data_IF_750377432876
#
_entry.id   IF_750377432876
#
_cell.length_a   1.000
_cell.length_b   1.000
_cell.length_c   1.000
_cell.angle_alpha   90.00
_cell.angle_beta   90.00
_cell.angle_gamma   90.00
#
_symmetry.space_group_name_H-M   'P 1'
#
loop_
_entity.id
_entity.type
_entity.pdbx_description
1 polymer ?
#
# COMPACT_ATOMS: atom_id res chain seq x y z
N UNK A 1 2.55 -5.76 21.37
CA UNK A 1 3.14 -5.76 20.11
C UNK A 1 4.47 -5.77 19.66
N UNK A 2 4.71 -4.30 19.91
CA UNK A 2 5.88 -2.88 19.64
C UNK A 2 7.51 -3.92 20.71
N UNK A 3 6.79 -3.99 22.27
CA UNK A 3 7.85 -4.22 23.09
C UNK A 3 8.45 -5.82 22.70
N UNK A 4 7.43 -6.87 22.20
CA UNK A 4 7.64 -7.99 22.16
C UNK A 4 9.06 -7.72 20.81
N UNK A 5 8.87 -7.20 19.56
CA UNK A 5 9.71 -7.26 18.51
C UNK A 5 10.93 -6.53 18.81
N UNK A 6 10.76 -5.60 19.77
CA UNK A 6 12.11 -4.64 20.30
C UNK A 6 12.76 -5.89 21.18
N UNK A 7 12.04 -6.48 21.47
CA UNK A 7 12.92 -7.68 22.89
C UNK A 7 13.42 -8.67 21.59
N UNK A 8 12.31 -9.03 20.96
CA UNK A 8 13.54 -9.76 19.89
C UNK A 8 14.32 -9.45 18.45
N UNK A 9 14.88 -8.14 19.25
CA UNK A 9 16.05 -7.38 18.09
C UNK A 9 15.49 -6.63 16.39
N UNK A 10 14.13 -7.09 15.97
CA UNK A 10 13.23 -6.62 15.61
C UNK A 10 13.63 -5.25 15.01
N UNK A 11 13.90 -4.25 14.16
CA UNK A 11 13.53 -3.07 14.10
C UNK A 11 12.18 -1.94 13.66
N UNK A 12 11.86 -1.06 14.47
CA UNK A 12 10.67 -0.83 14.38
C UNK A 12 11.09 0.52 14.02
N UNK A 13 10.23 1.01 12.55
CA UNK A 13 10.59 2.50 12.06
C UNK A 13 9.28 3.04 12.70
N UNK A 14 9.04 4.56 13.22
CA UNK A 14 8.08 4.98 13.53
C UNK A 14 8.14 6.99 13.58
N UNK A 15 7.23 7.27 12.61
CA UNK A 15 7.48 8.64 12.70
C UNK A 15 5.98 9.44 12.92
N UNK A 16 5.88 10.24 14.01
CA UNK A 16 4.74 10.75 14.13
C UNK A 16 4.55 12.14 12.89
N UNK A 17 3.24 12.18 12.63
CA UNK A 17 2.74 13.07 11.51
C UNK A 17 2.87 12.05 9.84
N UNK A 18 3.17 10.68 9.75
CA UNK A 18 2.95 9.88 8.70
C UNK A 18 2.39 8.63 8.63
N UNK A 19 1.48 8.09 7.84
CA UNK A 19 0.96 6.49 8.19
C UNK A 19 2.09 5.91 8.09
N UNK A 20 1.55 4.34 7.84
CA UNK A 20 2.51 3.20 7.94
C UNK A 20 3.24 2.82 6.58
N UNK A 21 2.27 3.60 5.77
CA UNK A 21 1.83 3.04 4.37
C UNK A 21 3.02 4.01 3.87
N UNK A 22 3.40 5.23 4.41
CA UNK A 22 4.60 6.48 3.88
C UNK A 22 5.58 5.90 4.14
N UNK A 23 5.48 5.15 5.34
CA UNK A 23 7.05 5.10 6.06
C UNK A 23 7.22 3.44 5.11
N UNK A 24 6.43 2.71 4.66
CA UNK A 24 6.82 1.17 3.90
C UNK A 24 7.08 1.73 2.48
N UNK A 25 6.36 2.87 2.03
CA UNK A 25 6.56 3.34 0.68
C UNK A 25 7.93 3.90 0.79
N UNK A 26 8.30 4.61 1.38
CA UNK A 26 9.72 5.80 1.57
C UNK A 26 10.51 4.33 1.73
N UNK A 27 10.64 3.69 2.64
CA UNK A 27 11.67 2.30 2.90
C UNK A 27 11.93 1.63 1.55
N UNK A 28 10.96 1.48 0.91
CA UNK A 28 10.59 0.53 -0.05
C UNK A 28 11.39 1.33 -1.15
N UNK A 29 10.79 2.80 -1.73
CA UNK A 29 11.65 3.33 -2.22
C UNK A 29 13.18 3.17 -2.28
N UNK A 30 13.21 3.54 -1.29
CA UNK A 30 15.17 4.49 -0.99
C UNK A 30 15.73 2.53 -1.35
N UNK A 31 15.08 1.57 -0.61
CA UNK A 31 15.53 0.53 -1.00
C UNK A 31 16.24 -0.04 -2.36
N UNK A 32 14.81 0.15 -3.12
CA UNK A 32 15.22 -0.19 -5.10
C UNK A 32 16.14 0.47 -5.06
N UNK A 33 15.95 1.62 -5.03
CA UNK A 33 17.52 2.62 -5.28
C UNK A 33 18.90 2.32 -5.33
N UNK A 34 18.84 1.72 -3.92
CA UNK A 34 20.14 0.97 -3.60
C UNK A 34 20.20 -0.62 -4.49
N UNK A 35 19.43 -0.78 -5.42
CA UNK A 35 19.35 -1.97 -6.25
C UNK A 35 19.04 -3.27 -5.24
N UNK A 36 18.51 -2.88 -4.11
CA UNK A 36 18.22 -4.37 -3.13
C UNK A 36 16.76 -4.75 -4.34
N UNK A 37 16.28 -6.33 -3.71
CA UNK A 37 14.92 -6.78 -3.95
C UNK A 37 13.95 -6.57 -2.65
N UNK A 38 12.91 -5.89 -2.68
CA UNK A 38 11.48 -5.25 -1.80
C UNK A 38 10.43 -6.44 -1.81
N UNK A 39 10.37 -6.97 -0.80
CA UNK A 39 9.44 -7.33 0.07
C UNK A 39 7.98 -6.74 0.87
N UNK A 40 7.27 -5.93 0.59
CA UNK A 40 6.31 -5.61 1.44
C UNK A 40 5.25 -6.33 1.68
N UNK A 41 4.99 -7.06 3.12
CA UNK A 41 3.81 -7.28 3.54
C UNK A 41 3.24 -6.98 4.42
N UNK A 42 1.77 -6.29 3.87
CA UNK A 42 0.66 -6.08 4.28
C UNK A 42 -0.83 -6.37 4.00
N UNK A 43 -1.82 -5.93 4.94
CA UNK A 43 -3.19 -6.58 4.43
C UNK A 43 -3.55 -5.71 3.39
N UNK A 44 -2.90 -4.29 3.46
CA UNK A 44 -3.89 -3.49 2.88
C UNK A 44 -3.20 -3.46 0.85
N UNK A 45 -4.09 -2.98 0.70
CA UNK A 45 -4.32 -2.98 -0.90
C UNK A 45 -3.44 -1.80 -1.74
N UNK A 46 -3.91 -0.90 -0.83
CA UNK A 46 -3.27 0.45 -1.37
C UNK A 46 -1.97 0.76 -1.36
N UNK A 47 -1.04 -0.35 -0.99
CA UNK A 47 0.59 -0.63 -1.25
C UNK A 47 0.66 -1.27 -2.36
N UNK A 48 -0.61 -1.65 -3.53
CA UNK A 48 -0.10 -2.29 -4.72
C UNK A 48 0.37 -1.13 -6.21
N UNK A 49 0.14 0.16 -5.30
CA UNK A 49 0.43 0.98 -6.37
C UNK A 49 2.28 1.43 -6.45
N UNK A 50 2.83 0.75 -5.00
CA UNK A 50 4.19 0.75 -4.55
C UNK A 50 5.10 -0.34 -5.36
N UNK A 51 4.10 -0.95 -6.30
CA UNK A 51 4.34 -2.63 -7.04
C UNK A 51 5.51 -1.99 -8.03
N UNK A 52 6.67 -2.77 -8.36
CA UNK A 52 7.79 -2.38 -9.58
C UNK A 52 7.91 -4.15 -9.73
N UNK A 53 9.13 -4.00 -11.03
CA UNK A 53 9.63 -5.38 -10.74
C UNK A 53 11.12 -5.54 -9.97
N UNK A 54 11.25 -5.11 -9.09
CA UNK A 54 12.48 -5.36 -7.47
C UNK A 54 11.00 -4.73 -6.35
N UNK A 55 9.93 -4.49 -6.03
CA UNK A 55 9.10 -4.12 -5.22
C UNK A 55 7.98 -4.82 -5.20
N UNK A 56 8.05 -6.22 -4.66
CA UNK A 56 7.13 -7.14 -4.28
C UNK A 56 6.27 -6.47 -3.27
N UNK A 57 4.40 -6.57 -3.53
CA UNK A 57 3.81 -6.67 -2.77
C UNK A 57 3.19 -8.21 -2.23
N UNK A 58 2.84 -8.57 -1.06
CA UNK A 58 2.67 -9.78 -0.33
C UNK A 58 1.26 -9.89 0.47
N UNK A 59 0.40 -9.96 0.17
CA UNK A 59 -1.02 -9.87 0.98
C UNK A 59 -1.20 -11.39 1.48
N UNK A 60 -1.61 -11.42 2.82
CA UNK A 60 -1.60 -12.60 3.25
C UNK A 60 -3.33 -12.63 3.23
N UNK A 61 -3.24 -13.53 2.97
CA UNK A 61 -5.12 -13.83 3.20
C UNK A 61 -5.63 -15.44 3.92
N UNK A 62 -6.28 -14.83 5.24
CA UNK A 62 -6.70 -15.77 5.64
C UNK A 62 -7.75 -16.99 4.88
N UNK A 63 -7.80 -17.96 4.51
CA UNK A 63 -8.39 -19.02 4.50
C UNK A 63 -9.43 -19.76 5.26
N UNK A 64 -9.86 -20.72 5.49
CA UNK A 64 -10.13 -21.42 6.23
C UNK A 64 -9.63 -22.54 6.50
N UNK A 65 -8.69 -23.07 5.31
CA UNK A 65 -7.28 -23.41 5.50
C UNK A 65 -5.84 -23.18 5.69
N UNK A 66 -6.08 -22.78 6.08
CA UNK A 66 -4.79 -21.78 6.22
C UNK A 66 -4.49 -20.19 5.66
N UNK A 67 -3.42 -20.05 5.89
CA UNK A 67 -3.14 -18.57 5.00
C UNK A 67 -2.23 -18.41 4.06
N UNK A 68 -3.03 -18.14 2.53
CA UNK A 68 -1.84 -18.07 1.61
C UNK A 68 -1.55 -16.49 1.09
N UNK A 69 -0.31 -16.52 0.65
CA UNK A 69 -0.02 -15.04 0.17
C UNK A 69 -0.24 -15.25 -1.09
N UNK A 70 -0.69 -13.72 -1.44
CA UNK A 70 -0.53 -13.31 -2.93
C UNK A 70 0.19 -12.69 -2.96
N UNK A 71 1.12 -12.71 -3.95
CA UNK A 71 2.31 -11.91 -4.75
C UNK A 71 1.96 -11.15 -5.83
N UNK A 72 2.32 -9.45 -5.86
CA UNK A 72 1.83 -8.59 -6.60
C UNK A 72 3.45 -7.63 -6.89
N UNK A 73 3.95 -8.06 -8.22
CA UNK A 73 5.06 -6.63 -9.01
C UNK A 73 4.09 -6.02 -10.02
N UNK A 74 4.65 -5.70 -10.93
CA UNK A 74 4.38 -4.90 -11.92
C UNK A 74 2.99 -5.62 -12.84
N UNK A 75 3.93 -6.62 -13.15
CA UNK A 75 2.84 -7.65 -14.12
C UNK A 75 1.67 -8.06 -13.86
N UNK A 76 1.17 -9.01 -12.61
CA UNK A 76 0.62 -9.01 -11.56
C UNK A 76 -0.76 -8.24 -10.87
N UNK A 77 -0.07 -7.13 -11.08
CA UNK A 77 -1.17 -5.75 -10.81
C UNK A 77 -2.13 -5.67 -12.12
N UNK A 78 -1.12 -5.31 -13.09
CA UNK A 78 -1.38 -4.94 -14.79
C UNK A 78 -2.53 -6.40 -15.28
N UNK A 79 -2.09 -7.67 -15.03
CA UNK A 79 -3.09 -8.95 -15.17
C UNK A 79 -4.27 -8.55 -14.05
N UNK A 80 -4.31 -8.54 -13.11
CA UNK A 80 -5.67 -8.80 -12.25
C UNK A 80 -6.18 -7.37 -12.10
N UNK A 81 -5.94 -6.41 -12.63
CA UNK A 81 -6.61 -4.99 -12.10
C UNK A 81 -6.60 -4.11 -13.70
N UNK A 82 -5.66 -4.45 -14.85
CA UNK A 82 -5.90 -4.00 -15.96
C UNK A 82 -5.07 -2.32 -15.98
N UNK A 83 -4.43 -2.20 -15.34
CA UNK A 83 -4.10 -0.79 -14.69
C UNK A 83 -2.46 -1.11 -14.25
N UNK A 84 -1.74 -0.59 -14.43
CA UNK A 84 -0.49 -0.24 -14.22
C UNK A 84 -0.54 -0.09 -12.18
N UNK A 85 0.78 0.05 -11.46
CA UNK A 85 0.94 0.23 -9.86
C UNK A 85 0.72 1.48 -10.21
N UNK A 86 0.71 2.42 -10.84
CA UNK A 86 0.75 4.22 -10.99
C UNK A 86 -0.56 4.48 -10.77
N UNK A 87 -1.04 3.72 -12.24
CA UNK A 87 -2.56 3.97 -12.52
C UNK A 87 -3.17 3.45 -11.44
N UNK A 88 -3.17 2.30 -10.87
CA UNK A 88 -4.11 2.25 -9.66
C UNK A 88 -4.14 3.45 -8.67
N UNK A 89 -3.54 4.47 -8.42
CA UNK A 89 -3.86 5.53 -7.53
C UNK A 89 -5.40 6.06 -8.01
N UNK A 90 -5.36 6.34 -9.64
CA UNK A 90 -6.39 7.00 -10.15
C UNK A 90 -7.58 6.08 -10.10
N UNK A 91 -7.45 4.51 -10.44
CA UNK A 91 -8.77 3.88 -10.46
C UNK A 91 -9.31 4.27 -8.69
N UNK A 92 -8.31 4.64 -7.50
CA UNK A 92 -8.35 4.21 -6.27
C UNK A 92 -9.42 6.06 -5.79
N UNK A 93 -9.03 7.02 -6.39
CA UNK A 93 -9.01 8.13 -6.51
C UNK A 93 -10.38 8.80 -7.10
N UNK A 94 -10.84 7.78 -8.32
CA UNK A 94 -12.20 7.60 -8.89
C UNK A 94 -13.55 7.15 -8.38
N UNK A 95 -12.83 6.04 -7.76
CA UNK A 95 -13.72 4.67 -7.13
C UNK A 95 -14.11 5.65 -5.52
N UNK A 96 -13.03 6.04 -4.37
CA UNK A 96 -13.21 6.08 -3.15
C UNK A 96 -12.65 5.11 -2.38
N UNK A 97 -12.79 5.27 -1.44
CA UNK A 97 -12.25 4.48 -0.56
C UNK A 97 -12.81 4.97 0.95
N UNK A 98 -13.98 4.27 1.71
CA UNK A 98 -15.09 4.39 2.66
C UNK A 98 -13.99 4.63 4.07
N UNK A 99 -13.13 3.06 3.92
CA UNK A 99 -11.93 2.67 5.34
C UNK A 99 -11.05 3.86 5.34
N UNK A 100 -10.85 4.51 4.46
CA UNK A 100 -9.70 5.52 4.55
C UNK A 100 -10.63 7.02 4.41
N UNK A 101 -11.59 7.03 4.14
CA UNK A 101 -12.13 8.62 4.27
C UNK A 101 -11.95 9.22 2.94
N UNK A 102 -11.70 8.29 1.81
CA UNK A 102 -11.48 8.66 0.61
C UNK A 102 -12.26 8.77 -0.15
N UNK A 103 -13.73 10.16 -0.87
CA UNK A 103 -14.26 10.54 -1.22
C UNK A 103 -14.67 9.75 -2.66
N UNK A 104 -14.19 9.73 -3.56
CA UNK A 104 -13.99 9.46 -4.69
C UNK A 104 -15.15 10.44 -5.51
N UNK A 105 -15.45 9.79 -6.42
CA UNK A 105 -16.50 10.59 -7.31
C UNK A 105 -17.62 10.12 -7.32
N UNK A 106 -18.69 10.60 -7.34
CA UNK A 106 -19.90 9.78 -6.65
C UNK A 106 -20.63 8.80 -8.14
N UNK A 107 -20.69 8.08 -7.88
CA UNK A 107 -21.48 7.01 -8.85
C UNK A 107 -20.53 6.39 -10.19
N UNK A 108 -19.03 6.64 -9.59
CA UNK A 108 -18.39 5.92 -10.35
C UNK A 108 -18.04 4.64 -8.90
N UNK A 109 -18.08 3.47 -9.23
CA UNK A 109 -17.83 2.43 -8.34
C UNK A 109 -16.32 2.03 -9.25
N UNK A 110 -15.58 0.75 -8.75
CA UNK A 110 -14.52 0.08 -9.08
C UNK A 110 -14.42 -0.35 -10.44
N UNK A 111 -15.41 -0.97 -11.00
CA UNK A 111 -15.58 -1.22 -12.78
C UNK A 111 -15.08 0.05 -13.36
N UNK A 112 -16.04 1.08 -12.96
CA UNK A 112 -16.19 2.29 -13.92
C UNK A 112 -14.78 2.72 -13.85
N UNK A 113 -14.21 3.34 -12.76
CA UNK A 113 -13.03 3.39 -12.52
C UNK A 113 -11.81 3.03 -13.02
N UNK A 114 -11.66 1.37 -13.08
CA UNK A 114 -11.19 0.75 -13.69
C UNK A 114 -10.72 0.78 -15.00
N UNK A 115 -12.33 1.13 -15.85
CA UNK A 115 -12.09 1.10 -16.91
C UNK A 115 -11.92 2.28 -17.84
N UNK A 116 -12.39 3.44 -17.48
CA UNK A 116 -11.90 4.61 -17.58
C UNK A 116 -10.52 4.87 -17.37
N UNK A 117 -9.46 4.26 -16.54
CA UNK A 117 -7.97 4.63 -16.16
C UNK A 117 -7.26 3.76 -17.47
N UNK A 118 -8.04 2.65 -17.34
CA UNK A 118 -7.46 1.31 -18.19
C UNK A 118 -7.45 2.13 -19.87
N UNK A 119 -8.76 2.55 -20.41
CA UNK A 119 -9.04 3.49 -21.20
C UNK A 119 -7.77 4.64 -21.51
N UNK A 120 -8.14 5.27 -20.31
CA UNK A 120 -7.47 6.84 -20.56
C UNK A 120 -5.81 7.15 -19.89
N UNK A 121 -5.38 5.99 -19.31
CA UNK A 121 -4.05 6.22 -18.43
C UNK A 121 -4.37 7.21 -17.13
N UNK A 122 -5.13 7.97 -17.06
CA UNK A 122 -5.22 8.93 -15.78
C UNK A 122 -6.56 9.67 -15.79
N UNK A 123 -6.53 10.22 -14.41
CA UNK A 123 -7.88 10.86 -14.32
C UNK A 123 -7.68 12.62 -15.13
N UNK A 124 -6.55 13.20 -15.61
CA UNK A 124 -6.24 13.98 -16.35
C UNK A 124 -6.24 14.12 -17.72
N UNK A 125 -6.52 12.76 -17.82
CA UNK A 125 -7.32 12.40 -19.39
C UNK A 125 -8.34 12.11 -19.78
N UNK A 126 -9.25 11.45 -18.43
CA UNK A 126 -10.24 11.45 -18.76
C UNK A 126 -11.06 12.52 -18.70
N UNK A 127 -10.80 13.75 -18.04
CA UNK A 127 -11.28 14.66 -18.35
C UNK A 127 -10.68 15.57 -19.58
N UNK A 128 -9.70 15.45 -19.85
CA UNK A 128 -9.99 16.27 -21.18
C UNK A 128 -10.60 15.26 -22.50
N UNK A 129 -10.76 13.98 -22.08
CA UNK A 129 -11.70 13.31 -22.77
C UNK A 129 -13.06 13.38 -22.47
N UNK A 130 -13.45 14.22 -21.23
CA UNK A 130 -14.57 13.90 -20.43
C UNK A 130 -15.94 13.74 -21.04
N UNK A 131 -16.69 14.11 -22.40
CA UNK A 131 -17.19 14.51 -23.73
C UNK A 131 -17.49 13.17 -24.22
N UNK A 132 -16.69 12.33 -24.19
CA UNK A 132 -16.45 11.27 -25.00
C UNK A 132 -16.96 9.78 -23.87
N UNK A 133 -17.17 10.20 -22.50
CA UNK A 133 -17.29 9.21 -21.26
C UNK A 133 -18.73 8.56 -21.79
N UNK A 134 -18.73 7.00 -21.39
CA UNK A 134 -19.78 6.50 -21.55
C UNK A 134 -19.89 5.84 -20.80
N UNK A 135 -21.13 5.44 -19.53
CA UNK A 135 -22.63 6.52 -20.09
C UNK A 135 -22.34 7.90 -19.50
N UNK A 136 -23.47 8.65 -20.25
CA UNK A 136 -23.19 9.83 -20.12
C UNK A 136 -23.56 10.67 -18.44
N UNK A 137 -23.78 9.64 -18.27
CA UNK A 137 -24.28 9.74 -16.12
C UNK A 137 -22.67 9.53 -15.41
N UNK A 138 -21.76 9.15 -16.16
CA UNK A 138 -19.99 8.81 -15.63
C UNK A 138 -19.82 10.36 -16.13
N UNK A 139 -19.48 10.42 -17.40
CA UNK A 139 -18.82 12.16 -17.95
C UNK A 139 -19.58 13.10 -17.10
N UNK A 140 -21.22 13.24 -17.00
CA UNK A 140 -21.96 14.25 -15.61
C UNK A 140 -21.17 14.19 -14.57
N UNK A 141 -20.83 12.84 -13.82
CA UNK A 141 -20.84 13.26 -12.54
C UNK A 141 -19.33 13.55 -12.29
N UNK A 142 -18.11 12.96 -13.37
CA UNK A 142 -16.69 13.60 -13.49
C UNK A 142 -16.74 14.65 -13.53
N UNK A 143 -17.31 15.62 -14.40
CA UNK A 143 -17.87 16.91 -14.76
C UNK A 143 -18.19 18.20 -13.45
N UNK A 144 -18.96 16.99 -12.59
CA UNK A 144 -19.29 18.17 -11.86
C UNK A 144 -18.76 17.71 -10.03
N UNK A 145 -17.52 16.71 -10.42
CA UNK A 145 -16.48 16.69 -9.24
C UNK A 145 -15.34 16.06 -9.43
N UNK A 146 -14.73 17.40 -10.30
CA UNK A 146 -13.53 17.46 -10.22
C UNK A 146 -12.35 17.73 -9.66
N UNK A 147 -12.76 18.94 -8.47
CA UNK A 147 -12.17 19.19 -7.42
C UNK A 147 -11.94 17.51 -6.61
N UNK A 148 -13.30 17.09 -6.23
CA UNK A 148 -12.78 15.83 -5.50
C UNK A 148 -12.23 14.81 -5.83
N UNK A 149 -12.72 14.66 -7.02
CA UNK A 149 -11.58 13.52 -8.04
C UNK A 149 -9.79 13.78 -7.61
N UNK A 150 -9.24 15.17 -7.88
CA UNK A 150 -8.01 15.63 -7.66
C UNK A 150 -7.24 15.55 -5.96
N UNK A 151 -8.80 15.87 -5.46
CA UNK A 151 -8.73 15.85 -3.47
C UNK A 151 -8.41 13.85 -3.33
N UNK A 152 -8.83 13.18 -4.10
CA UNK A 152 -9.12 11.62 -3.78
C UNK A 152 -7.90 11.21 -4.12
N UNK A 153 -7.33 11.79 -5.28
CA UNK A 153 -6.09 11.46 -5.98
C UNK A 153 -4.73 11.67 -4.85
N UNK A 154 -4.48 13.00 -4.26
CA UNK A 154 -3.75 13.18 -3.23
C UNK A 154 -4.15 12.88 -1.81
N UNK A 155 -4.94 11.95 -1.72
CA UNK A 155 -5.53 11.25 -0.34
C UNK A 155 -4.96 9.89 -0.77
N UNK A 156 -5.12 9.18 -1.82
CA UNK A 156 -4.68 7.93 -2.24
C UNK A 156 -3.86 7.64 -2.60
N UNK A 157 -2.47 8.63 -2.24
CA UNK A 157 -1.13 8.91 -3.10
C UNK A 157 -0.13 8.54 -1.80
N UNK A 158 0.50 7.43 -1.70
CA UNK A 158 1.51 7.17 -0.61
C UNK A 158 2.15 8.21 -0.74
N UNK A 159 2.86 9.01 0.19
CA UNK A 159 4.08 9.54 0.66
C UNK A 159 5.01 8.47 0.64
N UNK A 160 6.64 9.09 -0.45
CA UNK A 160 7.40 7.81 -1.21
C UNK A 160 8.64 8.53 -0.49
N UNK A 161 8.60 10.14 -0.46
CA UNK A 161 9.76 11.26 0.54
C UNK A 161 9.81 11.31 2.20
N UNK A 162 9.04 10.56 3.13
CA UNK A 162 8.42 11.09 4.29
C UNK A 162 10.49 11.25 5.04
N UNK A 163 10.07 12.13 6.07
CA UNK A 163 11.57 12.27 6.14
C UNK A 163 11.29 11.56 7.95
N UNK A 164 12.44 10.00 7.67
CA UNK A 164 12.37 9.41 8.52
C UNK A 164 13.69 8.98 8.36
N UNK A 165 14.16 8.68 9.83
CA UNK A 165 15.51 8.45 10.15
C UNK A 165 15.68 6.89 9.88
N UNK A 166 16.23 6.25 9.24
CA UNK A 166 15.92 4.76 8.63
C UNK A 166 17.54 4.49 7.84
N UNK A 167 18.70 3.64 9.15
CA UNK A 167 19.44 3.00 8.40
C UNK A 167 19.44 1.39 8.26
N UNK A 168 19.34 1.17 6.44
CA UNK A 168 18.57 0.27 6.50
C UNK A 168 20.34 -1.05 6.60
N UNK A 169 21.47 -0.66 7.33
CA UNK A 169 22.66 -1.96 7.89
C UNK A 169 21.83 -1.49 9.38
N UNK A 170 21.59 -0.72 10.01
CA UNK A 170 20.85 -1.18 11.17
C UNK A 170 19.91 -2.53 10.97
N UNK A 171 19.00 -2.35 10.19
CA UNK A 171 17.88 -3.70 9.93
C UNK A 171 18.08 -4.54 9.24
N UNK A 172 19.58 -5.17 9.34
CA UNK A 172 19.96 -6.46 9.04
C UNK A 172 19.87 -7.23 10.01
N UNK A 173 19.05 -8.39 9.47
CA UNK A 173 18.72 -9.83 10.28
C UNK A 173 20.12 -10.87 10.45
N UNK A 174 21.29 -10.20 9.69
CA UNK A 174 22.34 -11.27 10.20
C UNK A 174 22.75 -10.87 11.82
N UNK A 175 22.58 -9.49 12.09
CA UNK A 175 22.56 -8.64 13.90
C UNK A 175 21.89 -9.24 14.41
N UNK A 176 20.74 -10.15 14.50
CA UNK A 176 19.68 -10.87 15.03
C UNK A 176 20.29 -12.16 15.10
N UNK A 177 21.14 -12.55 16.43
CA UNK A 177 21.91 -13.99 16.63
C UNK A 177 20.40 -14.82 16.63
N UNK A 178 19.08 -14.58 17.60
CA UNK A 178 18.32 -14.69 18.55
C UNK A 178 17.30 -14.39 18.92
N UNK A 179 16.07 -14.53 17.95
CA UNK A 179 15.06 -14.30 18.33
C UNK A 179 14.01 -14.49 19.58
N UNK A 180 15.06 -15.35 20.38
CA UNK A 180 14.60 -15.94 21.83
C UNK A 180 15.22 -15.04 23.16
N UNK A 181 15.57 -14.01 22.69
CA UNK A 181 16.44 -13.22 23.76
C UNK A 181 15.97 -13.20 25.13
N UNK A 182 16.46 -13.26 26.16
CA UNK A 182 16.42 -13.18 27.03
C UNK A 182 14.93 -12.25 27.73
N UNK A 183 14.99 -11.02 26.99
CA UNK A 183 14.14 -10.07 27.18
C UNK A 183 12.89 -10.52 27.12
N UNK A 184 12.77 -11.40 25.36
CA UNK A 184 11.42 -11.56 24.97
C UNK A 184 10.93 -12.77 26.06
N UNK A 185 11.87 -13.81 26.60
CA UNK A 185 11.19 -14.88 27.05
C UNK A 185 11.05 -14.32 28.79
N UNK A 186 11.66 -13.34 29.20
CA UNK A 186 10.89 -12.22 30.40
C UNK A 186 9.60 -11.91 30.12
N UNK A 187 9.39 -11.05 28.83
CA UNK A 187 7.86 -10.41 28.70
C UNK A 187 6.96 -11.69 28.46
N UNK A 188 7.13 -12.63 27.39
CA UNK A 188 6.42 -13.47 27.67
C UNK A 188 6.11 -14.24 28.75
N UNK A 189 6.78 -14.40 29.77
CA UNK A 189 6.55 -14.59 31.10
C UNK A 189 5.38 -13.68 32.04
N UNK A 190 5.94 -12.46 32.09
CA UNK A 190 5.29 -11.44 32.46
C UNK A 190 3.64 -11.40 31.94
N UNK A 191 3.46 -11.62 30.31
CA UNK A 191 2.24 -11.56 29.57
C UNK A 191 1.64 -13.15 29.61
N UNK A 192 2.33 -14.26 30.48
CA UNK A 192 1.84 -15.50 30.37
C UNK A 192 0.83 -16.24 29.28
N UNK A 193 1.99 -16.25 28.25
CA UNK A 193 1.96 -16.00 27.14
C UNK A 193 2.40 -17.75 27.34
N UNK A 194 2.23 -19.01 27.85
CA UNK A 194 2.48 -19.85 27.99
C UNK A 194 2.59 -20.76 26.63
N UNK A 195 2.16 -20.30 25.47
CA UNK A 195 2.71 -21.36 24.16
C UNK A 195 3.71 -20.53 23.31
N UNK A 196 4.27 -19.60 23.88
CA UNK A 196 5.44 -18.88 23.69
C UNK A 196 6.55 -18.96 24.45
N UNK A 197 6.58 -19.55 25.39
CA UNK A 197 7.17 -20.17 26.75
C UNK A 197 8.06 -21.66 26.30
#
# INVERSE_FOLDING_TARGET
MKEMLKAMGVTIVEKGGYEADDILGTIAKRSEAEGLEVSVVSGDRDLLQLATDHIKIRIPKTKRTGTEIEDYNTKEVLEKYQVTPIEFIDVKALMGDTSDNIPGVPGIGEKTATALIAQYGSIENCYAHVDEIKPPRASKNLKENYELAQMSKTLATIEIHADIDYDLQSARLEQIKDLYTEEAYLLCKRLEFKNML
#
